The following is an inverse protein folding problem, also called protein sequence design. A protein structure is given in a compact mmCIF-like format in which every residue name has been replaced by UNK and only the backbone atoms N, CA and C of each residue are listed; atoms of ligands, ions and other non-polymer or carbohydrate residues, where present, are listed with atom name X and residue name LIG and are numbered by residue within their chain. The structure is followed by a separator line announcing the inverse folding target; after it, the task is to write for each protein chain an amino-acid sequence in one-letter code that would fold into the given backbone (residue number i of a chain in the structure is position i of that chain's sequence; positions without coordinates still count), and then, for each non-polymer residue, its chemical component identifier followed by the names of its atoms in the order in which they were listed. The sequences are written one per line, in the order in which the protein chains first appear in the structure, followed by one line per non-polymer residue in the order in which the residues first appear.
data_IF_396363175107
#
_entry.id   IF_396363175107
#
_cell.length_a   1.000
_cell.length_b   1.000
_cell.length_c   1.000
_cell.angle_alpha   90.00
_cell.angle_beta   90.00
_cell.angle_gamma   90.00
#
_symmetry.space_group_name_H-M   'P 1'
#
loop_
_entity.id
_entity.type
_entity.pdbx_description
1 polymer ?
#
# COMPACT_ATOMS: atom_id res chain seq x y z
N UNK A 1 13.50 -36.49 -22.74
CA UNK A 1 12.34 -36.12 -21.28
C UNK A 1 12.46 -35.75 -19.96
N UNK A 2 13.98 -35.98 -19.37
CA UNK A 2 14.52 -35.45 -18.03
C UNK A 2 14.71 -34.09 -18.34
N UNK A 3 14.84 -33.02 -19.42
CA UNK A 3 15.14 -31.81 -19.74
C UNK A 3 14.11 -31.20 -19.25
N UNK A 4 12.98 -31.29 -20.23
CA UNK A 4 11.63 -30.43 -19.42
C UNK A 4 11.74 -30.58 -18.26
N UNK A 5 11.55 -31.13 -17.32
CA UNK A 5 11.24 -30.99 -16.08
C UNK A 5 11.94 -30.15 -15.28
N UNK A 6 13.40 -29.99 -15.67
CA UNK A 6 14.08 -28.89 -15.01
C UNK A 6 14.25 -27.71 -15.48
N UNK A 7 13.85 -27.37 -16.88
CA UNK A 7 13.34 -25.74 -17.00
C UNK A 7 12.23 -25.74 -16.79
N UNK A 8 10.99 -26.47 -16.37
CA UNK A 8 9.42 -26.41 -16.06
C UNK A 8 10.04 -25.88 -14.59
N UNK A 9 10.90 -26.41 -13.61
CA UNK A 9 11.18 -26.29 -12.13
C UNK A 9 11.70 -24.77 -12.18
N UNK A 10 12.70 -24.37 -12.59
CA UNK A 10 13.67 -23.28 -12.46
C UNK A 10 12.18 -21.96 -13.47
N UNK A 11 11.24 -22.46 -14.25
CA UNK A 11 10.39 -21.46 -14.47
C UNK A 11 9.08 -21.06 -13.15
N UNK A 12 9.04 -21.97 -13.19
CA UNK A 12 7.73 -22.28 -12.06
C UNK A 12 8.27 -21.40 -10.61
N UNK A 13 9.84 -21.98 -10.04
CA UNK A 13 10.46 -20.83 -9.35
C UNK A 13 10.52 -19.38 -9.53
N UNK A 14 11.06 -19.40 -10.71
CA UNK A 14 11.18 -18.02 -10.97
C UNK A 14 9.88 -17.04 -11.03
N UNK A 15 8.68 -17.77 -11.57
CA UNK A 15 7.12 -17.37 -11.20
C UNK A 15 6.45 -16.84 -9.98
N UNK A 16 7.21 -17.77 -9.02
CA UNK A 16 6.64 -17.93 -7.49
C UNK A 16 7.55 -17.09 -7.22
N UNK A 17 8.85 -16.49 -7.66
CA UNK A 17 9.81 -15.76 -6.67
C UNK A 17 9.48 -14.61 -7.03
N UNK A 18 8.85 -14.45 -8.26
CA UNK A 18 8.21 -13.02 -8.59
C UNK A 18 6.93 -13.05 -8.23
N UNK A 19 5.92 -13.41 -7.72
CA UNK A 19 4.94 -13.34 -7.32
C UNK A 19 5.01 -12.87 -5.68
N UNK A 20 6.02 -14.01 -4.93
CA UNK A 20 6.67 -13.72 -3.31
C UNK A 20 6.97 -12.00 -3.82
N UNK A 21 7.85 -11.55 -4.89
CA UNK A 21 8.15 -10.28 -4.84
C UNK A 21 7.18 -9.14 -4.89
N UNK A 22 6.15 -9.39 -5.60
CA UNK A 22 5.12 -8.76 -5.96
C UNK A 22 4.35 -8.73 -4.70
N UNK A 23 3.98 -9.72 -4.02
CA UNK A 23 3.34 -9.72 -2.54
C UNK A 23 4.35 -9.08 -1.51
N UNK A 24 5.37 -9.28 -1.54
CA UNK A 24 6.05 -8.10 -0.60
C UNK A 24 6.14 -6.42 -0.86
N UNK A 25 6.13 -6.17 -2.15
CA UNK A 25 5.67 -4.57 -2.87
C UNK A 25 4.36 -4.39 -2.15
N UNK A 26 3.32 -5.12 -2.52
CA UNK A 26 1.69 -4.68 -2.01
C UNK A 26 1.82 -4.52 -0.68
N UNK A 27 2.02 -5.65 0.31
CA UNK A 27 2.57 -5.74 2.00
C UNK A 27 3.26 -4.06 2.56
N UNK A 28 4.30 -4.00 1.99
CA UNK A 28 5.20 -2.95 2.19
C UNK A 28 4.53 -1.21 1.47
N UNK A 29 3.71 -1.26 0.66
CA UNK A 29 2.93 0.15 0.49
C UNK A 29 1.85 -0.11 1.21
N UNK A 30 1.10 -1.38 1.36
CA UNK A 30 0.14 -0.99 2.92
C UNK A 30 0.60 -0.70 4.07
N UNK A 31 1.97 -1.22 4.27
CA UNK A 31 2.23 -0.81 5.55
C UNK A 31 2.53 0.48 5.51
N UNK A 32 3.16 0.96 4.61
CA UNK A 32 3.21 2.71 4.33
C UNK A 32 2.02 3.55 5.04
N UNK A 33 0.97 2.82 4.10
CA UNK A 33 -0.47 3.79 3.61
C UNK A 33 -0.91 3.45 5.58
N UNK A 34 -0.85 2.69 5.56
CA UNK A 34 -1.33 2.15 7.06
C UNK A 34 -0.83 3.20 8.18
N UNK A 35 0.62 3.10 8.14
CA UNK A 35 1.40 4.01 9.01
C UNK A 35 0.98 5.72 8.61
N UNK A 36 0.71 5.95 8.00
CA UNK A 36 0.87 7.11 7.13
C UNK A 36 -1.17 7.67 8.14
N UNK A 37 -1.93 6.58 7.81
CA UNK A 37 -3.28 6.94 7.98
C UNK A 37 -3.20 7.15 9.78
N UNK A 38 -2.52 6.25 10.35
CA UNK A 38 -2.10 6.10 12.08
C UNK A 38 -1.80 7.32 12.70
N UNK A 39 -0.46 7.65 11.53
CA UNK A 39 -0.35 8.82 11.91
C UNK A 39 -1.09 10.46 11.88
N UNK A 40 -2.07 9.94 10.95
CA UNK A 40 -2.72 11.00 10.91
C UNK A 40 -4.06 11.77 11.92
N UNK A 41 -4.36 10.23 12.40
CA UNK A 41 -5.44 10.27 13.37
C UNK A 41 -4.86 10.36 14.82
N UNK A 42 -3.67 10.05 14.65
CA UNK A 42 -2.68 9.94 16.51
C UNK A 42 -3.08 11.73 16.55
N UNK A 43 -2.29 12.11 15.45
CA UNK A 43 -2.12 14.19 15.34
C UNK A 43 -4.06 14.41 15.42
N UNK A 44 -5.08 14.24 14.98
CA UNK A 44 -5.99 14.43 15.18
C UNK A 44 -6.45 14.77 16.29
N UNK A 45 -6.08 13.31 17.05
CA UNK A 45 -6.21 13.36 18.44
C UNK A 45 -5.71 14.67 19.42
N UNK A 46 -4.55 14.82 19.20
CA UNK A 46 -3.54 15.47 19.60
C UNK A 46 -4.01 17.04 20.08
N UNK A 47 -4.49 17.47 17.85
CA UNK A 47 -5.42 18.33 17.76
C UNK A 47 -6.22 18.94 18.70
N UNK A 48 -7.14 17.94 18.43
CA UNK A 48 -8.57 17.69 19.58
C UNK A 48 -8.21 18.25 20.77
N UNK A 49 -7.31 17.95 21.79
CA UNK A 49 -6.95 17.62 22.66
C UNK A 49 -6.37 19.55 23.31
N UNK A 50 -5.08 19.58 22.10
CA UNK A 50 -5.20 20.90 21.94
C UNK A 50 -6.12 22.13 21.96
N UNK A 51 -6.85 21.72 20.75
CA UNK A 51 -7.93 22.50 21.13
C UNK A 51 -9.21 22.43 22.40
N UNK A 52 -9.31 21.56 22.93
CA UNK A 52 -9.53 21.41 24.34
C UNK A 52 -8.99 22.24 25.64
N UNK A 53 -7.60 22.55 25.23
CA UNK A 53 -6.84 23.42 25.67
C UNK A 53 -6.86 25.11 25.65
N UNK A 54 -7.91 25.16 24.89
CA UNK A 54 -7.88 26.42 24.68
C UNK A 54 -6.85 27.25 23.63
N UNK A 55 -5.58 26.02 23.27
CA UNK A 55 -4.75 26.66 22.12
C UNK A 55 -5.62 26.41 20.65
N UNK A 56 -6.73 27.30 20.32
CA UNK A 56 -7.05 27.31 18.63
C UNK A 56 -6.23 27.47 18.01
N UNK A 57 -5.23 28.17 18.10
CA UNK A 57 -4.78 28.43 16.46
C UNK A 57 -3.61 27.18 16.45
N UNK A 58 -3.09 26.50 17.30
CA UNK A 58 -2.41 25.40 17.21
C UNK A 58 -2.54 24.29 16.78
N UNK A 59 -4.44 23.94 17.65
CA UNK A 59 -5.19 23.18 17.18
C UNK A 59 -5.57 22.99 15.95
N UNK A 60 -5.80 23.89 15.24
CA UNK A 60 -6.30 24.40 14.36
C UNK A 60 -5.44 23.71 12.85
N UNK A 61 -4.19 24.49 13.02
CA UNK A 61 -2.94 23.92 11.96
C UNK A 61 -2.82 22.65 12.46
N UNK A 62 -2.73 21.89 13.36
CA UNK A 62 -2.11 20.63 13.56
C UNK A 62 -3.76 19.54 12.74
N UNK A 63 -4.89 20.06 12.96
CA UNK A 63 -6.16 19.14 12.23
C UNK A 63 -5.95 19.44 10.77
N UNK A 64 -5.63 20.54 10.71
CA UNK A 64 -5.83 20.71 9.23
C UNK A 64 -4.50 19.72 8.62
N UNK A 65 -3.49 19.69 8.77
CA UNK A 65 -2.33 18.90 9.00
C UNK A 65 -3.05 17.71 8.31
N UNK A 66 -3.55 16.84 9.68
CA UNK A 66 -3.80 15.47 10.16
C UNK A 66 -4.71 15.07 9.08
N UNK A 67 -6.12 16.04 8.57
CA UNK A 67 -6.96 15.62 7.17
C UNK A 67 -5.95 15.80 6.01
N UNK A 68 -5.39 16.35 5.85
CA UNK A 68 -4.26 16.25 5.19
C UNK A 68 -3.27 15.00 4.35
N UNK A 69 -2.91 14.85 5.39
CA UNK A 69 -1.75 13.24 6.14
C UNK A 69 -2.98 12.02 5.80
N UNK A 70 -4.52 12.18 6.38
CA UNK A 70 -5.43 11.24 5.98
C UNK A 70 -6.10 11.38 4.43
N UNK A 71 -5.85 12.27 3.70
CA UNK A 71 -6.33 12.43 2.23
C UNK A 71 -5.21 11.80 1.33
N UNK A 72 -4.02 11.93 1.76
CA UNK A 72 -2.92 11.32 1.10
C UNK A 72 -2.75 9.79 1.20
N UNK A 73 -2.66 9.10 3.19
CA UNK A 73 -3.00 7.98 2.79
C UNK A 73 -4.20 7.28 1.79
N UNK A 74 -5.69 8.19 1.87
CA UNK A 74 -6.77 7.52 0.70
C UNK A 74 -6.02 7.04 -0.52
N UNK A 75 -5.65 8.98 -1.28
CA UNK A 75 -4.70 8.32 -2.79
C UNK A 75 -4.10 7.40 -2.82
N UNK A 76 -2.88 7.54 -1.94
CA UNK A 76 -1.99 5.93 -2.23
C UNK A 76 -2.44 4.61 -1.79
N UNK A 77 -3.78 4.63 -1.21
CA UNK A 77 -4.59 3.25 -0.93
C UNK A 77 -5.43 3.10 -2.56
N UNK A 78 -6.06 4.09 -3.07
CA UNK A 78 -6.59 3.91 -4.54
C UNK A 78 -5.34 3.68 -5.34
N UNK A 79 -3.88 4.39 -5.15
CA UNK A 79 -3.41 4.00 -6.34
C UNK A 79 -2.76 2.31 -6.19
N UNK A 80 -2.94 2.03 -5.17
CA UNK A 80 -2.10 0.98 -4.15
C UNK A 80 -3.06 -0.30 -5.20
N UNK A 81 -4.34 0.26 -4.72
CA UNK A 81 -5.38 -0.92 -5.48
C UNK A 81 -5.24 -0.90 -7.07
N UNK A 82 -5.01 0.24 -8.08
CA UNK A 82 -5.25 0.42 -9.17
C UNK A 82 -3.75 -0.86 -9.26
N UNK A 83 -2.70 -0.10 -8.97
CA UNK A 83 -1.70 -1.07 -9.30
C UNK A 83 -2.03 -2.87 -9.23
N UNK A 84 -2.36 -3.05 -8.21
CA UNK A 84 -2.61 -4.06 -7.57
C UNK A 84 -3.71 -4.86 -8.87
N UNK A 85 -4.74 -3.99 -9.40
CA UNK A 85 -6.01 -4.87 -10.43
C UNK A 85 -5.08 -5.18 -11.40
N UNK A 86 -4.08 -4.19 -11.51
CA UNK A 86 -3.48 -4.09 -13.19
C UNK A 86 -2.22 -4.77 -13.27
N UNK A 87 -1.57 -5.29 -12.45
CA UNK A 87 -0.27 -6.82 -12.38
C UNK A 87 -1.30 -7.75 -11.92
N UNK A 88 -2.05 -7.96 -11.67
CA UNK A 88 -3.45 -9.23 -11.76
C UNK A 88 -4.07 -9.14 -13.21
N UNK A 89 -4.27 -8.22 -13.80
CA UNK A 89 -5.04 -8.22 -15.32
C UNK A 89 -3.81 -8.92 -16.11
N UNK A 90 -2.15 -8.43 -16.01
CA UNK A 90 -1.14 -8.33 -16.80
C UNK A 90 -0.40 -10.27 -16.76
N UNK A 91 -0.47 -10.40 -15.17
CA UNK A 91 -0.78 -12.28 -14.87
C UNK A 91 -1.30 -13.12 -15.39
N UNK A 92 -3.07 -12.44 -15.75
CA UNK A 92 -3.95 -13.50 -15.97
C UNK A 92 -4.01 -13.91 -17.57
N UNK A 93 -3.83 -12.23 -18.13
CA UNK A 93 -3.23 -12.30 -19.80
C UNK A 93 -2.07 -13.23 -20.39
N UNK A 94 -0.84 -13.56 -19.39
CA UNK A 94 0.40 -13.97 -19.43
C UNK A 94 -0.02 -15.45 -19.66
N UNK A 95 -0.55 -15.99 -18.45
CA UNK A 95 -1.12 -17.51 -18.54
C UNK A 95 -1.96 -17.57 -19.35
N UNK A 96 -3.08 -16.81 -19.64
CA UNK A 96 -3.69 -17.23 -20.69
C UNK A 96 -3.60 -17.67 -22.13
N UNK A 97 -2.59 -16.42 -22.28
CA UNK A 97 -1.68 -16.82 -23.96
C UNK A 97 -0.35 -18.16 -23.96
N UNK A 98 -0.69 -18.48 -23.55
CA UNK A 98 0.62 -20.20 -23.44
C UNK A 98 0.24 -21.34 -23.19
#
# INVERSE_FOLDING_TARGET
VRGLKKTYTEKQNAVILLEIKNLNLRLTLIRNMQLAGVLSLFLSVFAMLLLFLEQQVAGIYLFGLSLLGLLISLGLSFWEISISVNALRLHLSDLIQK
#
